data_IF_880511990321
#
_entry.id   IF_880511990321
#
_cell.length_a   1.000
_cell.length_b   1.000
_cell.length_c   1.000
_cell.angle_alpha   90.00
_cell.angle_beta   90.00
_cell.angle_gamma   90.00
#
_symmetry.space_group_name_H-M   'P 1'
#
loop_
_entity.id
_entity.type
_entity.pdbx_description
1 polymer ?
#
# COMPACT_ATOMS: atom_id res chain seq x y z
N UNK A 1 33.52 65.74 -1.56
CA UNK A 1 34.95 65.59 -1.64
C UNK A 1 35.78 65.12 -1.19
N UNK A 2 36.22 63.97 -1.75
CA UNK A 2 36.69 63.34 -2.59
C UNK A 2 37.67 62.07 -1.90
N UNK A 3 37.64 61.10 -2.78
CA UNK A 3 38.20 59.61 -3.30
C UNK A 3 37.26 58.74 -3.16
N UNK A 4 35.65 58.29 -3.49
CA UNK A 4 34.97 57.27 -3.28
C UNK A 4 34.80 56.74 -4.76
N UNK A 5 35.01 57.76 -5.35
CA UNK A 5 34.66 57.22 -7.21
C UNK A 5 36.06 56.68 -7.82
N UNK A 6 36.99 56.51 -7.06
CA UNK A 6 38.44 55.93 -7.92
C UNK A 6 38.69 54.73 -7.35
N UNK A 7 38.69 54.12 -7.11
CA UNK A 7 38.89 52.52 -6.52
C UNK A 7 37.83 51.57 -6.96
N UNK A 8 36.67 51.88 -7.70
CA UNK A 8 35.73 51.25 -8.11
C UNK A 8 35.56 50.92 -9.28
N UNK A 9 36.95 51.02 -9.88
CA UNK A 9 37.76 51.05 -11.11
C UNK A 9 38.21 50.06 -11.62
N UNK A 10 39.01 49.56 -10.66
CA UNK A 10 39.68 48.06 -10.68
C UNK A 10 38.97 46.96 -10.23
N UNK A 11 38.69 46.54 -11.20
CA UNK A 11 37.67 45.65 -10.56
C UNK A 11 38.56 43.72 -10.44
N UNK A 12 39.13 44.33 -9.47
CA UNK A 12 39.66 42.49 -8.66
C UNK A 12 39.93 42.82 -7.17
N UNK A 13 38.84 41.92 -6.74
CA UNK A 13 38.78 41.26 -5.58
C UNK A 13 38.63 42.18 -4.21
N UNK A 14 37.45 42.07 -3.79
CA UNK A 14 37.51 41.82 -2.28
C UNK A 14 37.26 42.81 -1.41
N UNK A 15 35.99 42.78 -0.40
CA UNK A 15 35.70 43.20 0.91
C UNK A 15 34.70 42.06 1.41
N UNK A 16 34.87 40.95 1.03
CA UNK A 16 34.13 39.90 2.34
C UNK A 16 35.02 40.68 3.46
N UNK A 17 33.58 40.52 4.34
CA UNK A 17 34.13 40.64 6.29
C UNK A 17 33.74 42.13 6.20
N UNK A 18 33.18 43.01 5.75
CA UNK A 18 33.08 43.99 6.97
C UNK A 18 32.10 44.70 7.48
N UNK A 19 31.72 44.71 8.46
CA UNK A 19 31.10 45.51 9.16
C UNK A 19 29.07 45.67 9.13
N UNK A 20 28.11 44.95 10.30
CA UNK A 20 27.05 45.53 10.57
C UNK A 20 26.58 44.17 10.20
N UNK A 21 25.74 43.37 11.03
CA UNK A 21 24.59 43.08 11.69
C UNK A 21 23.32 43.71 12.08
N UNK A 22 22.92 44.47 11.18
CA UNK A 22 21.72 45.54 11.31
C UNK A 22 20.63 44.60 10.75
N UNK A 23 20.17 44.39 11.37
CA UNK A 23 18.65 43.27 11.06
C UNK A 23 17.79 44.76 10.94
N UNK A 24 17.16 45.51 9.80
CA UNK A 24 16.43 46.53 8.97
C UNK A 24 15.81 46.08 7.91
N UNK A 25 14.90 46.94 7.12
CA UNK A 25 14.01 45.96 6.30
C UNK A 25 14.72 45.92 4.95
N UNK A 26 15.84 46.17 4.52
CA UNK A 26 16.67 46.00 3.69
C UNK A 26 17.48 44.63 3.67
N UNK A 27 17.68 43.82 4.83
CA UNK A 27 18.43 42.73 4.88
C UNK A 27 17.35 41.65 3.98
N UNK A 28 15.97 41.72 4.29
CA UNK A 28 15.06 40.52 3.85
C UNK A 28 15.51 40.04 2.54
N UNK A 29 16.06 40.55 1.42
CA UNK A 29 16.51 39.96 0.39
C UNK A 29 16.92 38.58 0.37
N UNK A 30 18.81 39.08 1.23
CA UNK A 30 19.51 38.28 1.37
C UNK A 30 19.38 36.99 2.27
N UNK A 31 18.39 37.50 3.25
CA UNK A 31 17.58 36.37 4.26
C UNK A 31 16.76 35.35 3.22
N UNK A 32 16.12 35.80 2.70
CA UNK A 32 15.18 35.16 1.32
C UNK A 32 15.80 34.21 0.90
N UNK A 33 17.27 34.32 0.03
CA UNK A 33 17.91 33.59 -0.88
C UNK A 33 18.33 32.37 0.27
N UNK A 34 18.71 32.71 1.83
CA UNK A 34 18.77 31.10 2.42
C UNK A 34 17.46 30.70 3.05
N UNK A 35 16.61 31.12 3.20
CA UNK A 35 15.22 31.04 3.76
C UNK A 35 14.76 30.00 3.29
N UNK A 36 14.43 30.82 1.44
CA UNK A 36 13.70 29.78 0.52
C UNK A 36 13.88 28.79 0.50
N UNK A 37 15.16 28.24 0.48
CA UNK A 37 15.91 27.22 -0.13
C UNK A 37 15.27 26.00 0.84
N UNK A 38 15.43 26.26 2.02
CA UNK A 38 15.55 26.11 3.72
C UNK A 38 13.92 25.64 3.46
N UNK A 39 12.97 26.42 2.80
CA UNK A 39 11.38 26.16 3.07
C UNK A 39 10.82 24.95 2.04
N UNK A 40 11.75 25.00 1.08
CA UNK A 40 11.33 24.13 0.11
C UNK A 40 12.08 22.68 -0.12
N UNK A 41 13.16 22.55 0.96
CA UNK A 41 13.42 21.29 1.38
C UNK A 41 12.57 20.16 1.63
N UNK A 42 11.58 20.23 2.19
CA UNK A 42 10.47 19.30 2.28
C UNK A 42 9.89 18.91 1.17
N UNK A 43 9.68 19.47 0.34
CA UNK A 43 8.98 19.81 -1.25
C UNK A 43 10.04 18.82 -1.55
N UNK A 44 11.09 18.98 -1.92
CA UNK A 44 12.63 18.39 -2.68
C UNK A 44 12.42 17.18 -1.84
N UNK A 45 12.32 16.80 -0.79
CA UNK A 45 12.39 15.68 -0.30
C UNK A 45 11.25 14.42 -0.40
N UNK A 46 10.06 15.15 -0.60
CA UNK A 46 8.57 14.55 -1.04
C UNK A 46 9.02 14.15 -2.48
N UNK A 47 9.39 15.13 -3.11
CA UNK A 47 9.44 14.60 -4.54
C UNK A 47 10.26 13.76 -5.14
N UNK A 48 11.68 13.53 -4.42
CA UNK A 48 12.41 12.77 -4.50
C UNK A 48 12.07 10.99 -3.78
N UNK A 49 11.43 11.23 -2.69
CA UNK A 49 10.49 9.99 -2.31
C UNK A 49 9.63 9.44 -3.31
N UNK A 50 8.78 10.29 -4.04
CA UNK A 50 7.85 9.69 -4.82
C UNK A 50 8.75 9.39 -6.07
N UNK A 51 9.32 9.85 -6.32
CA UNK A 51 10.28 9.53 -7.79
C UNK A 51 11.01 8.01 -7.28
N UNK A 52 11.43 7.87 -6.43
CA UNK A 52 11.54 6.31 -6.01
C UNK A 52 10.79 5.58 -5.85
N UNK A 53 9.63 5.70 -5.07
CA UNK A 53 8.34 5.22 -5.30
C UNK A 53 8.05 4.78 -6.92
N UNK A 54 7.53 5.56 -7.64
CA UNK A 54 7.04 5.50 -8.87
C UNK A 54 8.67 4.78 -9.89
N UNK A 55 10.16 4.71 -9.17
CA UNK A 55 10.63 3.87 -10.14
C UNK A 55 10.90 2.33 -9.72
N UNK A 56 10.47 1.89 -8.17
CA UNK A 56 10.65 0.68 -8.02
C UNK A 56 9.32 -0.02 -8.27
N UNK A 57 7.74 0.98 -8.37
CA UNK A 57 6.20 0.43 -9.29
C UNK A 57 6.59 0.22 -10.72
N UNK A 58 7.35 0.79 -11.36
CA UNK A 58 7.92 0.66 -12.60
C UNK A 58 8.52 -0.50 -13.08
N UNK A 59 9.48 -0.77 -11.47
CA UNK A 59 10.64 -2.16 -12.13
C UNK A 59 9.70 -3.30 -11.75
N UNK A 60 8.70 -3.53 -11.00
CA UNK A 60 7.80 -4.69 -10.22
C UNK A 60 6.54 -4.47 -11.29
N UNK A 61 6.31 -3.16 -12.64
CA UNK A 61 5.20 -3.49 -13.71
C UNK A 61 5.67 -4.00 -14.63
N UNK A 62 7.17 -4.15 -15.12
CA UNK A 62 7.83 -4.51 -16.32
C UNK A 62 7.97 -6.47 -15.66
N UNK A 63 8.16 -6.50 -14.89
CA UNK A 63 7.89 -7.91 -14.33
C UNK A 63 6.47 -8.49 -13.85
N UNK A 64 5.69 -8.21 -14.58
CA UNK A 64 3.60 -8.64 -14.97
C UNK A 64 3.54 -9.73 -15.32
N UNK A 65 4.71 -10.47 -15.92
CA UNK A 65 4.53 -11.65 -17.04
C UNK A 65 5.24 -13.06 -16.17
N UNK A 66 6.00 -12.58 -15.48
CA UNK A 66 6.27 -13.84 -14.57
C UNK A 66 5.38 -14.17 -13.11
N UNK A 67 4.59 -15.52 -13.09
CA UNK A 67 3.94 -16.00 -12.22
C UNK A 67 4.69 -16.48 -11.00
N UNK A 68 5.31 -17.08 -10.46
CA UNK A 68 6.21 -17.59 -9.60
C UNK A 68 5.74 -18.37 -9.17
N UNK A 69 4.58 -18.98 -9.48
CA UNK A 69 3.75 -20.10 -8.78
C UNK A 69 3.26 -21.26 -9.93
N UNK A 70 3.57 -22.12 -10.25
CA UNK A 70 3.86 -23.28 -10.72
C UNK A 70 2.87 -24.62 -10.57
N UNK A 71 2.82 -24.84 -9.71
CA UNK A 71 1.54 -25.33 -9.24
C UNK A 71 0.92 -24.83 -7.43
N UNK A 72 -0.28 -25.46 -7.59
CA UNK A 72 -1.05 -25.13 -6.64
C UNK A 72 -2.10 -26.34 -6.38
N UNK A 73 -2.28 -26.97 -5.39
CA UNK A 73 -3.10 -27.83 -4.86
C UNK A 73 -3.56 -27.40 -3.32
N UNK A 74 -5.33 -27.07 -3.59
CA UNK A 74 -5.72 -26.53 -2.13
C UNK A 74 -6.47 -27.72 -1.69
N UNK A 75 -6.15 -27.95 -0.71
CA UNK A 75 -7.19 -28.64 0.17
C UNK A 75 -7.49 -27.90 1.87
N UNK A 76 -9.26 -28.31 2.49
CA UNK A 76 -8.94 -27.64 3.58
C UNK A 76 -8.28 -28.23 4.39
N UNK A 77 -7.35 -29.04 4.67
CA UNK A 77 -6.30 -29.28 5.42
C UNK A 77 -4.86 -28.18 5.63
N UNK A 78 -4.63 -28.66 3.99
CA UNK A 78 -3.31 -27.50 3.60
C UNK A 78 -3.49 -27.14 2.08
N UNK A 79 -2.79 -26.40 2.03
CA UNK A 79 -2.60 -25.99 0.84
C UNK A 79 -0.82 -26.12 -0.03
N UNK A 80 -0.82 -27.15 -0.78
CA UNK A 80 0.62 -27.61 -1.68
C UNK A 80 1.09 -26.15 -2.43
N UNK A 81 1.77 -25.78 -2.49
CA UNK A 81 2.33 -25.01 -3.51
C UNK A 81 3.93 -25.69 -3.96
N UNK A 82 4.40 -25.06 -5.54
CA UNK A 82 5.40 -25.13 -6.04
C UNK A 82 6.24 -23.55 -6.85
N UNK A 83 7.13 -23.53 -6.48
CA UNK A 83 7.63 -22.01 -7.02
C UNK A 83 8.38 -22.13 -8.08
N UNK A 84 8.50 -21.79 -9.39
CA UNK A 84 8.97 -21.75 -10.88
C UNK A 84 10.51 -21.64 -10.66
N UNK A 85 11.28 -22.36 -10.88
CA UNK A 85 12.53 -22.69 -11.08
C UNK A 85 13.14 -21.34 -12.08
N UNK A 86 12.60 -20.71 -12.75
CA UNK A 86 13.09 -19.88 -13.33
C UNK A 86 13.04 -18.51 -12.96
N UNK A 87 12.85 -17.73 -11.93
CA UNK A 87 12.11 -16.80 -11.36
C UNK A 87 13.86 -16.37 -10.94
N UNK A 88 14.04 -15.27 -11.04
CA UNK A 88 15.54 -14.85 -10.42
C UNK A 88 15.19 -13.74 -8.76
N UNK A 89 14.17 -14.44 -8.22
CA UNK A 89 14.17 -14.13 -7.20
C UNK A 89 14.33 -15.52 -6.16
N UNK A 90 14.31 -14.71 -4.88
CA UNK A 90 14.43 -15.84 -4.26
C UNK A 90 13.29 -16.26 -3.13
N UNK A 91 12.72 -17.03 -3.18
CA UNK A 91 11.70 -17.05 -2.23
C UNK A 91 12.04 -17.21 -0.18
N UNK A 92 11.76 -15.94 0.07
CA UNK A 92 12.37 -15.90 1.53
C UNK A 92 11.57 -16.34 2.87
N UNK A 93 9.60 -16.32 2.20
CA UNK A 93 8.85 -17.15 3.52
C UNK A 93 7.52 -16.94 2.76
N UNK A 94 6.08 -17.74 3.26
CA UNK A 94 5.11 -17.64 2.45
C UNK A 94 3.97 -18.15 3.38
N UNK A 95 2.62 -17.58 3.31
CA UNK A 95 2.08 -17.85 4.22
C UNK A 95 0.48 -18.07 3.72
N UNK A 96 -0.29 -18.53 3.87
CA UNK A 96 -1.81 -17.92 3.55
C UNK A 96 -2.92 -17.15 4.49
N UNK A 97 -3.41 -16.14 4.15
CA UNK A 97 -4.46 -15.21 4.57
C UNK A 97 -5.70 -15.55 4.07
N UNK A 98 -6.87 -15.10 5.25
CA UNK A 98 -8.28 -15.08 4.56
C UNK A 98 -8.95 -14.01 5.26
N UNK A 99 -10.00 -13.33 4.88
CA UNK A 99 -10.40 -12.26 5.15
C UNK A 99 -11.76 -12.08 4.11
N UNK A 100 -12.39 -11.07 4.94
CA UNK A 100 -13.79 -10.71 4.81
C UNK A 100 -13.56 -9.20 4.03
N UNK A 101 -13.90 -8.80 2.89
CA UNK A 101 -13.98 -7.78 2.38
C UNK A 101 -15.29 -6.89 2.95
N UNK A 102 -15.24 -5.78 2.47
CA UNK A 102 -16.45 -4.77 3.17
C UNK A 102 -17.20 -5.14 1.79
N UNK A 103 -18.33 -4.91 2.34
CA UNK A 103 -20.12 -5.52 0.99
C UNK A 103 -19.71 -4.23 0.44
N UNK A 104 -20.95 -4.56 -0.78
CA UNK A 104 -21.24 -3.65 -1.79
C UNK A 104 -22.26 -2.29 -0.66
N UNK A 105 -21.99 -0.74 -1.06
CA UNK A 105 -22.78 -0.18 -0.33
C UNK A 105 -24.33 -0.23 -0.81
N UNK A 106 -24.79 -0.87 -1.95
CA UNK A 106 -26.14 -1.21 -2.41
C UNK A 106 -26.31 -2.26 -1.60
N UNK A 107 -25.79 -3.27 -1.61
CA UNK A 107 -26.31 -4.82 -1.19
C UNK A 107 -26.63 -3.76 0.33
N UNK A 108 -25.63 -3.36 1.42
CA UNK A 108 -25.85 -2.76 2.47
C UNK A 108 -27.65 -1.87 2.58
N UNK A 109 -27.37 -1.19 1.83
CA UNK A 109 -28.62 0.19 1.77
C UNK A 109 -29.97 -1.04 1.34
N UNK A 110 -30.44 -1.50 0.50
CA UNK A 110 -30.64 -2.62 0.05
C UNK A 110 -31.12 -3.40 1.15
N UNK A 111 -30.44 -4.14 1.93
CA UNK A 111 -31.13 -5.15 3.03
C UNK A 111 -31.40 -4.18 4.08
N UNK A 112 -31.26 -2.81 4.46
CA UNK A 112 -31.77 -2.25 5.35
C UNK A 112 -33.10 -1.25 4.84
N UNK A 113 -33.59 -1.87 3.81
CA UNK A 113 -34.49 -1.04 3.04
C UNK A 113 -34.63 0.19 2.51
N UNK A 114 -33.71 0.49 2.65
CA UNK A 114 -33.70 2.65 2.03
C UNK A 114 -33.31 2.31 0.52
N UNK A 115 -33.25 3.87 0.22
CA UNK A 115 -33.00 4.09 -1.19
C UNK A 115 -31.39 4.62 -1.43
N UNK A 116 -31.00 4.17 -2.52
CA UNK A 116 -29.45 4.80 -2.69
C UNK A 116 -29.91 6.41 -2.95
N UNK A 117 -29.19 7.08 -2.41
CA UNK A 117 -29.12 8.54 -2.43
C UNK A 117 -29.87 9.71 -1.73
N UNK A 118 -30.15 8.92 -0.49
CA UNK A 118 -30.74 9.13 0.58
C UNK A 118 -30.01 9.51 1.70
N UNK A 119 -30.41 9.93 3.20
CA UNK A 119 -29.38 9.66 4.19
C UNK A 119 -29.07 8.20 4.68
N UNK A 120 -27.76 8.56 4.63
CA UNK A 120 -26.83 7.26 5.25
C UNK A 120 -27.72 6.47 6.63
N UNK A 121 -27.56 5.34 6.50
CA UNK A 121 -27.70 4.67 7.72
C UNK A 121 -26.75 5.21 9.05
N UNK A 122 -27.19 5.05 10.12
CA UNK A 122 -25.93 5.61 11.54
C UNK A 122 -24.59 4.30 10.87
N UNK A 123 -23.74 4.69 10.99
CA UNK A 123 -22.18 4.31 10.48
C UNK A 123 -21.84 3.89 9.39
N UNK A 124 -22.76 4.66 8.38
CA UNK A 124 -22.47 4.69 7.01
C UNK A 124 -21.93 6.36 6.71
N UNK A 125 -20.74 6.78 5.72
CA UNK A 125 -21.19 7.94 5.34
C UNK A 125 -21.89 8.35 4.07
N UNK A 126 -21.94 9.63 3.65
CA UNK A 126 -22.71 9.82 2.74
C UNK A 126 -21.64 9.40 1.35
N UNK A 127 -22.17 9.15 0.46
CA UNK A 127 -21.78 8.82 -0.81
C UNK A 127 -20.97 10.13 -1.29
N UNK A 128 -19.24 10.38 -1.39
CA UNK A 128 -18.67 11.24 -2.12
C UNK A 128 -19.06 11.28 -3.23
N UNK A 129 -18.93 12.73 -4.45
CA UNK A 129 -19.04 12.84 -5.38
C UNK A 129 -18.23 11.90 -6.22
N UNK A 130 -18.51 11.50 -7.87
CA UNK A 130 -17.94 10.39 -7.92
C UNK A 130 -16.52 11.06 -8.97
N UNK A 131 -15.98 12.67 -8.60
CA UNK A 131 -15.44 12.95 -9.60
C UNK A 131 -14.09 13.10 -9.01
N UNK A 132 -13.70 12.20 -7.70
CA UNK A 132 -13.11 12.04 -6.74
C UNK A 132 -12.23 10.80 -6.43
N UNK A 133 -12.73 9.82 -6.78
CA UNK A 133 -12.48 8.07 -6.36
C UNK A 133 -12.52 7.54 -7.98
N UNK A 134 -11.43 6.38 -7.14
CA UNK A 134 -11.27 5.33 -8.50
C UNK A 134 -12.47 4.35 -8.16
N UNK A 135 -13.10 3.70 -9.16
CA UNK A 135 -13.85 2.67 -9.35
C UNK A 135 -13.53 1.29 -8.36
N UNK A 136 -12.86 1.26 -7.48
CA UNK A 136 -12.42 0.41 -6.41
C UNK A 136 -12.77 0.83 -5.43
N UNK A 137 -12.96 2.11 -5.05
CA UNK A 137 -13.22 2.34 -3.90
C UNK A 137 -14.61 2.65 -3.45
N UNK A 138 -15.20 1.03 -2.75
CA UNK A 138 -16.59 1.14 -2.21
C UNK A 138 -16.95 2.30 -1.25
N UNK A 139 -17.38 3.42 -1.41
CA UNK A 139 -17.12 4.54 -0.47
C UNK A 139 -18.58 4.31 1.20
N UNK A 140 -17.87 4.83 1.71
CA UNK A 140 -18.63 5.15 2.75
C UNK A 140 -18.92 4.12 3.95
N UNK A 141 -18.60 2.58 4.20
CA UNK A 141 -18.93 1.68 4.97
C UNK A 141 -18.16 1.64 6.06
N UNK A 142 -16.63 2.61 5.97
CA UNK A 142 -15.90 2.38 7.08
C UNK A 142 -16.34 3.22 8.28
N UNK A 143 -16.54 3.23 9.60
CA UNK A 143 -15.84 4.25 10.69
C UNK A 143 -14.85 4.98 10.90
N UNK A 144 -14.38 5.92 10.32
CA UNK A 144 -13.35 6.81 10.14
C UNK A 144 -12.77 6.45 9.05
N UNK A 145 -12.88 7.86 7.92
CA UNK A 145 -12.51 8.55 7.06
C UNK A 145 -10.39 7.31 6.31
N UNK A 146 -10.50 7.04 5.30
CA UNK A 146 -9.41 6.87 4.75
C UNK A 146 -9.56 7.89 3.86
N UNK A 147 -8.16 9.21 3.96
CA UNK A 147 -8.67 10.03 2.84
C UNK A 147 -8.31 8.87 1.15
N UNK A 148 -8.45 9.52 0.23
CA UNK A 148 -8.31 9.08 -0.99
C UNK A 148 -7.26 9.11 -1.22
N UNK A 149 -6.25 7.80 -1.62
CA UNK A 149 -4.93 7.86 -2.12
C UNK A 149 -5.48 7.46 -3.43
N UNK A 150 -5.56 7.94 -4.22
CA UNK A 150 -6.17 7.84 -5.86
C UNK A 150 -4.68 7.11 -6.59
N UNK A 151 -6.10 5.74 -6.70
CA UNK A 151 -4.76 5.49 -7.72
C UNK A 151 -6.06 4.20 -8.62
N UNK A 152 -6.28 4.83 -10.14
CA UNK A 152 -7.41 4.44 -10.85
C UNK A 152 -6.56 3.78 -11.95
N UNK A 153 -5.72 2.63 -11.33
CA UNK A 153 -4.72 2.15 -12.76
C UNK A 153 -4.91 0.49 -12.17
N UNK A 154 -5.37 -0.43 -13.00
CA UNK A 154 -4.60 -1.92 -13.23
C UNK A 154 -3.41 -1.96 -12.87
N UNK A 155 -2.45 -0.89 -12.21
CA UNK A 155 -1.07 -0.91 -12.03
C UNK A 155 -0.54 -0.78 -10.50
N UNK A 156 -1.85 -0.93 -9.43
CA UNK A 156 -1.49 -0.51 -8.64
C UNK A 156 -0.77 -1.80 -7.53
N UNK A 157 0.48 -1.52 -7.64
CA UNK A 157 1.42 -2.30 -6.34
C UNK A 157 1.08 -2.78 -4.73
N UNK A 158 0.03 -1.33 -4.63
CA UNK A 158 -0.26 -1.66 -3.35
C UNK A 158 -2.09 -2.22 -3.12
N UNK A 159 -1.74 -3.37 -2.19
CA UNK A 159 -2.85 -4.10 -1.77
C UNK A 159 -4.30 -3.43 -0.87
N UNK A 160 -5.28 -3.45 -0.69
CA UNK A 160 -5.95 -2.66 0.47
C UNK A 160 -6.29 -3.81 1.69
N UNK A 161 -5.81 -3.60 2.57
CA UNK A 161 -5.83 -4.28 3.55
C UNK A 161 -7.44 -5.28 3.62
N UNK A 162 -7.52 -6.41 3.75
CA UNK A 162 -8.93 -7.11 4.46
C UNK A 162 -9.13 -6.54 5.71
N UNK A 163 -10.33 -5.96 6.05
CA UNK A 163 -10.75 -5.62 7.44
C UNK A 163 -10.55 -6.33 8.63
N UNK A 164 -11.27 -7.42 8.21
CA UNK A 164 -11.15 -8.33 9.03
C UNK A 164 -10.35 -9.62 8.39
N UNK A 165 -9.09 -10.14 8.60
CA UNK A 165 -7.84 -10.89 7.97
C UNK A 165 -7.52 -11.67 9.53
N UNK A 166 -7.48 -12.61 9.06
CA UNK A 166 -6.52 -14.01 9.70
C UNK A 166 -5.71 -14.36 8.91
N UNK A 167 -4.40 -14.63 9.35
CA UNK A 167 -3.51 -15.12 8.69
C UNK A 167 -2.38 -16.39 9.35
N UNK A 168 -2.12 -17.81 8.56
CA UNK A 168 -1.10 -18.81 8.91
C UNK A 168 0.26 -18.06 9.28
N UNK A 169 0.47 -19.15 9.73
CA UNK A 169 2.30 -19.45 10.24
C UNK A 169 3.64 -19.23 9.20
N UNK A 170 3.82 -18.05 9.29
CA UNK A 170 5.49 -17.83 8.12
C UNK A 170 6.02 -18.79 8.13
N UNK A 171 5.95 -19.79 6.73
CA UNK A 171 6.77 -20.65 6.26
C UNK A 171 8.16 -20.06 6.03
N UNK A 172 9.14 -20.56 6.03
CA UNK A 172 10.82 -19.53 6.32
C UNK A 172 11.32 -20.70 5.24
N UNK A 173 11.39 -22.09 5.05
CA UNK A 173 12.12 -23.27 4.42
C UNK A 173 11.42 -23.78 3.22
N UNK A 174 11.73 -22.35 2.20
CA UNK A 174 11.54 -22.46 0.87
C UNK A 174 12.37 -23.07 -0.22
N UNK A 175 12.14 -23.61 -1.07
CA UNK A 175 12.98 -23.65 -2.09
C UNK A 175 12.52 -24.36 -3.26
N UNK A 176 13.27 -23.10 -4.26
CA UNK A 176 12.64 -23.45 -6.05
C UNK A 176 12.82 -25.01 -6.36
N UNK A 177 11.79 -25.01 -7.19
CA UNK A 177 11.65 -26.51 -7.41
C UNK A 177 10.79 -27.55 -6.74
N UNK A 178 10.49 -27.68 -5.32
CA UNK A 178 10.36 -28.00 -3.91
C UNK A 178 9.11 -27.80 -3.83
N UNK A 179 7.99 -28.89 -4.04
CA UNK A 179 6.45 -28.49 -3.17
C UNK A 179 6.62 -28.55 -1.53
N UNK A 180 5.89 -27.14 -1.50
CA UNK A 180 5.75 -27.39 0.35
C UNK A 180 4.49 -27.23 0.90
N UNK A 181 3.81 -27.51 2.01
CA UNK A 181 2.65 -27.54 2.76
C UNK A 181 2.74 -26.28 3.73
N UNK A 182 1.77 -25.28 3.26
CA UNK A 182 1.32 -23.96 3.83
C UNK A 182 0.44 -24.42 4.86
N UNK A 183 0.30 -24.26 5.97
CA UNK A 183 -0.66 -24.06 7.46
C UNK A 183 -2.02 -22.94 6.99
N UNK A 184 -2.76 -23.32 7.27
CA UNK A 184 -4.36 -22.17 6.90
C UNK A 184 -4.26 -21.76 8.56
N UNK A 185 -5.29 -20.55 8.33
CA UNK A 185 -5.42 -19.86 9.59
C UNK A 185 -5.95 -20.70 11.03
N UNK A 186 -5.87 -20.39 12.04
CA UNK A 186 -6.31 -21.52 13.61
C UNK A 186 -7.43 -21.63 13.17
N UNK A 187 -8.62 -20.12 13.06
CA UNK A 187 -10.19 -20.27 12.81
C UNK A 187 -10.13 -21.32 11.99
N UNK A 188 -11.86 -22.09 11.85
CA UNK A 188 -12.24 -22.48 11.01
C UNK A 188 -12.74 -21.17 9.94
N UNK A 189 -12.15 -20.99 8.87
CA UNK A 189 -12.64 -19.96 7.92
C UNK A 189 -13.95 -20.73 6.99
N UNK A 190 -15.18 -19.81 6.01
CA UNK A 190 -15.59 -20.61 5.15
C UNK A 190 -14.92 -20.84 3.81
N UNK A 191 -15.24 -21.32 3.02
CA UNK A 191 -14.51 -21.02 1.58
C UNK A 191 -14.74 -19.98 0.62
N UNK A 192 -14.16 -19.83 -0.27
CA UNK A 192 -14.34 -18.59 -0.92
C UNK A 192 -15.77 -18.36 -0.92
N UNK A 193 -16.46 -17.40 -0.95
CA UNK A 193 -17.53 -16.72 -1.08
C UNK A 193 -17.60 -15.18 -1.97
N UNK A 194 -17.81 -15.35 -2.77
CA UNK A 194 -17.88 -13.64 -3.89
C UNK A 194 -19.72 -13.27 -4.03
N UNK A 195 -20.10 -12.79 -2.68
CA UNK A 195 -21.51 -11.88 -2.57
C UNK A 195 -21.69 -10.66 -2.67
N UNK A 196 -22.27 -9.79 -2.98
CA UNK A 196 -22.39 -8.15 -2.61
C UNK A 196 -22.63 -8.30 -0.88
N UNK A 197 -22.83 -8.66 -0.17
CA UNK A 197 -23.05 -8.76 0.83
C UNK A 197 -22.15 -8.82 2.14
N UNK A 198 -21.66 -10.25 1.71
CA UNK A 198 -20.29 -11.49 2.50
C UNK A 198 -19.28 -11.69 1.42
N UNK A 199 -17.97 -11.12 1.56
CA UNK A 199 -17.62 -11.86 0.39
C UNK A 199 -15.78 -12.45 1.40
N UNK A 200 -15.57 -13.21 1.10
CA UNK A 200 -14.49 -14.22 1.60
C UNK A 200 -13.72 -14.58 0.73
N UNK A 201 -12.17 -13.86 0.87
CA UNK A 201 -10.90 -13.97 0.05
C UNK A 201 -10.19 -14.85 0.83
N UNK A 202 -9.49 -15.68 0.40
CA UNK A 202 -8.40 -16.50 0.43
C UNK A 202 -7.55 -16.00 -0.33
N UNK A 203 -5.98 -16.10 0.34
CA UNK A 203 -4.73 -15.50 -0.60
C UNK A 203 -3.67 -15.66 -0.03
N UNK A 204 -2.52 -16.41 -0.70
CA UNK A 204 -1.39 -16.81 -0.65
C UNK A 204 -0.61 -15.60 -0.82
N UNK A 205 0.74 -15.48 0.48
CA UNK A 205 1.54 -14.13 0.40
C UNK A 205 3.01 -15.00 0.36
N UNK A 206 3.39 -14.88 -0.61
CA UNK A 206 4.88 -14.87 -0.80
C UNK A 206 6.17 -13.78 -0.96
N UNK A 207 6.58 -13.85 0.36
CA UNK A 207 7.79 -13.06 0.20
C UNK A 207 9.34 -13.65 -0.77
N UNK A 208 9.70 -12.50 -1.79
CA UNK A 208 10.53 -12.46 -2.26
C UNK A 208 11.73 -11.47 -1.96
N UNK A 209 12.82 -11.73 -2.46
CA UNK A 209 13.88 -11.13 -2.80
C UNK A 209 14.35 -10.81 -3.79
N UNK A 210 14.40 -9.76 -4.59
CA UNK A 210 15.47 -9.34 -5.49
C UNK A 210 16.50 -9.50 -5.43
N UNK A 211 17.36 -9.32 -6.74
CA UNK A 211 18.82 -9.13 -6.78
C UNK A 211 19.46 -7.72 -5.84
N UNK A 212 18.48 -7.22 -6.01
CA UNK A 212 19.45 -6.06 -5.34
C UNK A 212 18.66 -5.86 -4.03
N UNK A 213 18.02 -7.19 -2.97
CA UNK A 213 17.46 -7.56 -1.78
C UNK A 213 16.44 -6.47 -1.51
N UNK A 214 16.00 -6.23 -2.98
CA UNK A 214 14.78 -5.48 -2.27
C UNK A 214 14.10 -6.75 -2.00
N UNK A 215 12.51 -6.52 -0.97
CA UNK A 215 11.63 -7.30 -0.66
C UNK A 215 10.12 -6.93 -1.38
N UNK A 216 9.97 -8.22 -1.84
CA UNK A 216 8.92 -8.03 -3.12
C UNK A 216 7.88 -9.25 -2.42
N UNK A 217 6.28 -8.50 -2.22
CA UNK A 217 5.44 -9.25 -1.64
C UNK A 217 4.51 -9.64 -3.14
N UNK A 218 4.21 -11.23 -3.53
CA UNK A 218 3.55 -11.41 -4.49
C UNK A 218 2.47 -12.60 -3.39
N UNK A 219 0.89 -11.78 -4.35
CA UNK A 219 -0.16 -11.86 -3.52
C UNK A 219 -0.83 -12.83 -4.72
N UNK A 220 -1.33 -13.92 -4.32
CA UNK A 220 -2.23 -15.10 -5.34
C UNK A 220 -4.17 -15.72 -5.07
N UNK A 221 -4.44 -15.07 -5.23
CA UNK A 221 -6.08 -15.79 -4.96
C UNK A 221 -5.84 -17.06 -4.62
N UNK A 222 -7.02 -17.82 -3.83
CA UNK A 222 -7.12 -19.13 -3.84
C UNK A 222 -8.66 -19.14 -3.50
N UNK A 223 -9.27 -20.22 -4.52
CA UNK A 223 -10.78 -20.88 -4.30
C UNK A 223 -10.45 -21.71 -3.36
N UNK A 224 -11.37 -21.64 -2.34
CA UNK A 224 -10.87 -22.59 -0.82
C UNK A 224 -12.43 -22.83 -1.56
N UNK A 225 -12.17 -24.46 -1.27
CA UNK A 225 -13.74 -24.85 -1.20
C UNK A 225 -14.59 -25.19 0.39
N UNK A 226 -15.27 -24.86 0.04
CA UNK A 226 -16.46 -24.99 1.56
C UNK A 226 -16.50 -26.04 2.22
N UNK A 227 -16.53 -25.39 3.65
CA UNK A 227 -17.01 -26.67 4.62
C UNK A 227 -18.00 -27.59 4.90
N UNK A 228 -18.43 -28.76 4.64
CA UNK A 228 -19.54 -29.05 5.11
C UNK A 228 -20.26 -29.09 6.32
N UNK A 229 -19.08 -28.61 7.67
CA UNK A 229 -19.19 -28.05 8.53
C UNK A 229 -19.87 -26.45 8.89
N UNK A 230 -20.80 -26.66 10.09
CA UNK A 230 -21.23 -25.01 9.88
C UNK A 230 -20.04 -24.47 10.66
N UNK A 231 -19.51 -23.14 10.34
CA UNK A 231 -18.19 -22.66 10.12
C UNK A 231 -18.78 -21.34 11.25
N UNK A 232 -17.66 -21.57 12.24
CA UNK A 232 -18.03 -20.14 13.64
C UNK A 232 -16.34 -19.76 13.60
N UNK A 233 -16.69 -18.57 13.50
CA UNK A 233 -15.20 -17.88 14.02
C UNK A 233 -15.61 -16.90 15.40
N UNK A 234 -15.16 -17.06 16.22
CA UNK A 234 -15.28 -16.27 17.93
C UNK A 234 -14.80 -15.38 18.01
N UNK A 235 -13.53 -15.08 17.27
CA UNK A 235 -12.75 -14.10 17.48
C UNK A 235 -12.44 -13.49 15.91
N UNK A 236 -12.76 -12.26 15.62
CA UNK A 236 -13.04 -11.99 14.50
C UNK A 236 -12.13 -10.83 14.67
N UNK A 237 -10.46 -11.12 13.95
CA UNK A 237 -9.26 -9.94 14.51
C UNK A 237 -9.69 -9.02 13.34
N UNK A 238 -9.75 -7.81 13.91
CA UNK A 238 -9.55 -6.72 13.30
C UNK A 238 -8.58 -5.99 12.67
N UNK A 239 -8.63 -5.36 11.22
CA UNK A 239 -6.87 -5.19 10.80
C UNK A 239 -7.42 -3.77 10.22
N UNK A 240 -6.37 -2.91 10.87
CA UNK A 240 -7.02 -1.45 10.28
C UNK A 240 -5.55 -0.97 9.16
N UNK A 241 -4.59 -1.46 9.27
CA UNK A 241 -2.98 -0.75 8.45
C UNK A 241 -3.15 -1.74 7.11
N UNK A 242 -1.84 -0.93 6.77
CA UNK A 242 -2.15 -1.67 5.00
C UNK A 242 -1.64 -3.17 5.12
N UNK A 243 -1.42 -3.62 4.14
CA UNK A 243 -1.43 -5.42 4.18
C UNK A 243 0.82 -5.14 3.75
N UNK A 244 1.06 -4.34 3.01
CA UNK A 244 2.35 -4.57 3.14
C UNK A 244 3.00 -3.59 3.97
N UNK A 245 2.57 -3.06 4.52
CA UNK A 245 3.32 -2.61 6.30
C UNK A 245 3.54 -3.37 7.40
N UNK A 246 2.52 -4.65 7.28
CA UNK A 246 2.61 -5.55 8.59
C UNK A 246 4.06 -6.49 8.47
N UNK A 247 4.28 -6.14 9.17
CA UNK A 247 5.51 -7.19 9.91
C UNK A 247 4.84 -8.46 10.23
N UNK A 248 3.18 -8.38 10.80
CA UNK A 248 2.81 -9.75 11.32
C UNK A 248 3.05 -10.43 10.28
#
# INVERSE_FOLDING_TARGET
>A
HAIEPWLLDEEIIGSSIAGSVSLGPLDYPILLFYTFPLFLMPLVFRTIANFRDMARQSKINKMENINPIQQLEISRDAIAMMIDDNTNLKPLRARVQVGITVPERGAIITSLGRTEGGQPSPGMSTKLPDKRIATGDNVGIGVGEATPMQLSTRRSVILEPMRIMETGDWKTDLSTGRSFKLDLPLSQWPGTVYSSMIAVHWEIVVEFLDDKDSLIKWVSPVIMPQSSKKTIIENAPIRSGRSELSNF
#
